data_IF_449283658844
#
_entry.id   IF_449283658844
#
_cell.length_a   1.000
_cell.length_b   1.000
_cell.length_c   1.000
_cell.angle_alpha   90.00
_cell.angle_beta   90.00
_cell.angle_gamma   90.00
#
_symmetry.space_group_name_H-M   'P 1'
#
loop_
_entity.id
_entity.type
_entity.pdbx_description
1 polymer ?
#
# COMPACT_ATOMS: atom_id res chain seq x y z
N UNK A 1 -2.21 -21.41 -10.03
CA UNK A 1 -1.87 -19.84 -9.54
C UNK A 1 -3.62 -19.25 -8.95
N UNK A 2 -4.01 -18.63 -8.08
CA UNK A 2 -5.00 -17.68 -7.54
C UNK A 2 -5.12 -16.35 -7.84
N UNK A 3 -5.88 -16.01 -8.64
CA UNK A 3 -5.33 -14.51 -9.07
C UNK A 3 -5.73 -13.58 -8.10
N UNK A 4 -5.22 -12.67 -7.70
CA UNK A 4 -5.33 -11.38 -6.59
C UNK A 4 -6.92 -10.23 -6.58
N UNK A 5 -6.89 -10.27 -7.76
CA UNK A 5 -8.81 -10.01 -7.50
C UNK A 5 -9.30 -11.00 -6.91
N UNK A 6 -9.17 -12.40 -7.34
CA UNK A 6 -9.98 -13.28 -6.75
C UNK A 6 -9.43 -13.57 -5.39
N UNK A 7 -7.97 -13.39 -4.92
CA UNK A 7 -7.97 -13.55 -3.57
C UNK A 7 -8.48 -12.40 -2.59
N UNK A 8 -8.33 -11.20 -3.18
CA UNK A 8 -9.32 -10.25 -2.09
C UNK A 8 -10.32 -9.88 -1.94
N UNK A 9 -11.51 -10.80 -3.50
CA UNK A 9 -12.48 -10.95 -3.48
C UNK A 9 -12.92 -12.38 -2.51
N UNK A 10 -11.89 -13.35 -2.40
CA UNK A 10 -12.30 -14.35 -1.62
C UNK A 10 -12.23 -13.91 -0.33
N UNK A 11 -11.05 -13.41 0.08
CA UNK A 11 -10.46 -12.99 1.66
C UNK A 11 -12.13 -11.96 2.08
N UNK A 12 -12.39 -10.78 1.59
CA UNK A 12 -13.69 -9.86 1.03
C UNK A 12 -15.21 -10.99 1.46
N UNK A 13 -15.31 -11.73 0.26
CA UNK A 13 -16.63 -12.96 1.01
C UNK A 13 -16.10 -13.09 2.07
N UNK A 14 -15.07 -13.90 2.53
CA UNK A 14 -14.80 -14.52 3.61
C UNK A 14 -15.30 -13.46 5.43
N UNK A 15 -14.73 -12.60 5.44
CA UNK A 15 -15.27 -11.10 6.12
C UNK A 15 -16.95 -10.90 5.81
N UNK A 16 -17.42 -11.39 4.75
CA UNK A 16 -18.97 -10.77 4.46
C UNK A 16 -19.52 -11.57 4.79
N UNK A 17 -19.03 -12.65 4.79
CA UNK A 17 -19.20 -14.38 5.31
C UNK A 17 -19.83 -14.23 6.82
N UNK A 18 -18.47 -14.07 7.70
CA UNK A 18 -18.45 -13.83 9.00
C UNK A 18 -19.17 -12.92 9.41
N UNK A 19 -19.05 -11.47 8.97
CA UNK A 19 -19.85 -10.64 9.17
C UNK A 19 -21.57 -10.35 9.40
N UNK A 20 -22.12 -11.29 8.03
CA UNK A 20 -23.11 -11.24 7.83
C UNK A 20 -23.85 -12.31 8.98
N UNK A 21 -23.64 -12.51 9.21
CA UNK A 21 -24.69 -14.11 10.36
C UNK A 21 -25.06 -13.11 11.64
N UNK A 22 -23.80 -12.52 12.29
CA UNK A 22 -24.18 -11.51 13.35
C UNK A 22 -24.53 -10.71 13.10
N UNK A 23 -24.74 -9.86 12.32
CA UNK A 23 -25.30 -8.28 11.89
C UNK A 23 -27.42 -9.02 11.43
N UNK A 24 -26.99 -10.43 10.52
CA UNK A 24 -28.68 -10.53 10.40
C UNK A 24 -29.32 -11.26 11.94
N UNK A 25 -29.27 -11.96 12.39
CA UNK A 25 -29.25 -12.37 13.73
C UNK A 25 -29.40 -11.07 14.76
N UNK A 26 -28.40 -10.43 14.94
CA UNK A 26 -29.21 -8.78 15.56
C UNK A 26 -30.09 -8.20 15.24
N UNK A 27 -30.62 -8.23 13.57
CA UNK A 27 -32.00 -8.06 12.82
C UNK A 27 -32.98 -8.76 13.11
N UNK A 28 -33.24 -10.34 13.12
CA UNK A 28 -33.65 -11.11 13.51
C UNK A 28 -35.14 -10.45 14.69
N UNK A 29 -34.13 -9.80 15.62
CA UNK A 29 -34.79 -9.42 16.73
C UNK A 29 -36.10 -7.96 15.93
N UNK A 30 -36.39 -7.68 14.93
CA UNK A 30 -36.99 -6.73 14.66
C UNK A 30 -37.84 -7.20 12.99
N UNK A 31 -39.00 -7.31 13.14
CA UNK A 31 -39.89 -7.86 11.64
C UNK A 31 -39.87 -7.70 10.86
N UNK A 32 -39.33 -8.44 9.82
CA UNK A 32 -39.20 -8.84 8.24
C UNK A 32 -39.41 -10.23 7.79
N UNK A 33 -39.86 -11.65 7.85
CA UNK A 33 -39.23 -12.61 7.45
C UNK A 33 -38.77 -12.86 5.69
N UNK A 34 -37.76 -12.17 5.22
CA UNK A 34 -37.16 -12.88 4.26
C UNK A 34 -37.01 -14.13 4.47
N UNK A 35 -37.18 -15.30 3.89
CA UNK A 35 -36.80 -16.52 4.38
C UNK A 35 -34.78 -17.16 4.21
N UNK A 36 -34.43 -17.17 5.49
CA UNK A 36 -33.21 -17.23 5.69
C UNK A 36 -32.35 -18.44 4.36
N UNK A 37 -33.08 -19.18 3.69
CA UNK A 37 -32.52 -19.60 2.32
C UNK A 37 -32.54 -18.75 1.03
N UNK A 38 -33.35 -18.05 1.39
CA UNK A 38 -33.04 -17.15 0.13
C UNK A 38 -32.09 -15.83 0.00
N UNK A 39 -31.92 -15.98 1.12
CA UNK A 39 -30.56 -14.24 1.64
C UNK A 39 -28.95 -15.42 1.43
N UNK A 40 -29.50 -16.63 2.00
CA UNK A 40 -28.04 -17.29 2.14
C UNK A 40 -28.14 -17.36 -0.27
N UNK A 41 -28.82 -17.93 -0.39
CA UNK A 41 -29.24 -17.52 -1.93
C UNK A 41 -28.67 -16.45 -2.55
N UNK A 42 -29.22 -15.26 -2.56
CA UNK A 42 -28.55 -14.04 -2.85
C UNK A 42 -27.55 -13.85 -2.31
N UNK A 43 -26.80 -13.87 -1.55
CA UNK A 43 -25.53 -13.90 -0.63
C UNK A 43 -24.36 -14.96 -1.79
N UNK A 44 -24.59 -16.46 -1.96
CA UNK A 44 -24.32 -16.90 -2.71
C UNK A 44 -23.91 -16.34 -4.58
N UNK A 45 -24.84 -16.48 -5.20
CA UNK A 45 -25.01 -15.32 -6.16
C UNK A 45 -23.74 -13.99 -5.94
N UNK A 46 -24.17 -13.18 -4.84
CA UNK A 46 -23.28 -11.67 -5.39
C UNK A 46 -21.86 -12.80 -4.95
N UNK A 47 -21.93 -13.64 -4.35
CA UNK A 47 -20.53 -14.16 -4.19
C UNK A 47 -19.26 -14.69 -5.73
N UNK A 48 -20.35 -15.38 -6.22
CA UNK A 48 -19.86 -15.89 -7.30
C UNK A 48 -19.98 -14.88 -8.44
N UNK A 49 -21.02 -14.00 -8.78
CA UNK A 49 -20.94 -12.45 -9.45
C UNK A 49 -19.68 -11.86 -8.97
N UNK A 50 -19.24 -11.04 -7.39
CA UNK A 50 -18.27 -10.93 -7.48
C UNK A 50 -16.56 -11.73 -8.15
N UNK A 51 -16.42 -13.01 -7.55
CA UNK A 51 -15.74 -13.71 -8.04
C UNK A 51 -15.83 -13.98 -9.86
N UNK A 52 -16.51 -14.24 -10.52
CA UNK A 52 -16.38 -13.97 -12.03
C UNK A 52 -15.79 -12.72 -12.64
N UNK A 53 -16.13 -11.59 -11.92
CA UNK A 53 -16.09 -10.33 -12.32
C UNK A 53 -14.22 -10.29 -12.13
N UNK A 54 -14.06 -10.86 -10.89
CA UNK A 54 -12.27 -10.54 -10.66
C UNK A 54 -11.57 -11.70 -11.36
N UNK A 55 -12.14 -12.63 -11.68
CA UNK A 55 -11.36 -13.65 -12.61
C UNK A 55 -11.50 -13.36 -13.80
N UNK A 56 -12.47 -12.71 -14.26
CA UNK A 56 -12.05 -11.73 -15.82
C UNK A 56 -11.47 -11.25 -16.02
N UNK A 57 -11.79 -10.05 -15.04
CA UNK A 57 -10.62 -8.72 -14.71
C UNK A 57 -9.22 -9.48 -15.04
N UNK A 58 -8.66 -10.60 -14.20
CA UNK A 58 -7.26 -11.00 -13.97
C UNK A 58 -7.15 -11.73 -15.44
N UNK A 59 -8.11 -12.58 -16.29
CA UNK A 59 -7.67 -12.72 -16.94
C UNK A 59 -7.49 -11.79 -18.47
N UNK A 60 -7.68 -10.81 -18.55
CA UNK A 60 -7.82 -9.47 -19.37
C UNK A 60 -6.61 -9.17 -19.34
N UNK A 61 -6.17 -8.55 -17.81
CA UNK A 61 -5.33 -7.77 -17.63
C UNK A 61 -3.50 -9.08 -17.88
N UNK A 62 -3.91 -10.45 -17.56
CA UNK A 62 -2.48 -11.46 -18.67
C UNK A 62 -2.67 -10.98 -19.69
N UNK A 63 -3.82 -11.27 -20.76
CA UNK A 63 -3.70 -12.13 -21.81
C UNK A 63 -4.12 -10.90 -22.89
N UNK A 64 -4.76 -9.23 -22.78
CA UNK A 64 -5.18 -8.50 -23.29
C UNK A 64 -5.10 -6.74 -22.47
N UNK A 65 -3.91 -6.63 -21.87
CA UNK A 65 -4.20 -5.68 -20.63
C UNK A 65 -4.85 -4.38 -21.35
N UNK A 66 -5.23 -3.66 -22.78
CA UNK A 66 -5.76 -2.71 -23.42
C UNK A 66 -7.14 -3.04 -23.08
N UNK A 67 -7.20 -4.19 -23.04
CA UNK A 67 -8.80 -4.47 -22.53
C UNK A 67 -9.54 -4.03 -21.33
N UNK A 68 -8.38 -4.37 -20.18
CA UNK A 68 -8.46 -4.71 -18.65
C UNK A 68 -9.03 -3.23 -17.83
N UNK A 69 -9.80 -2.57 -17.17
CA UNK A 69 -10.71 -1.91 -16.35
C UNK A 69 -9.11 -1.20 -15.68
N UNK A 70 -8.55 -0.69 -16.41
CA UNK A 70 -6.88 -0.09 -15.81
C UNK A 70 -7.35 1.69 -15.91
N UNK A 71 -6.89 2.21 -15.11
CA UNK A 71 -6.43 4.19 -15.50
C UNK A 71 -5.26 3.93 -16.33
N UNK A 72 -5.54 5.06 -17.24
CA UNK A 72 -4.57 4.90 -18.52
C UNK A 72 -3.54 5.02 -18.40
N UNK A 73 -2.66 5.72 -16.96
CA UNK A 73 -1.34 5.69 -16.46
C UNK A 73 -0.86 4.34 -16.28
N UNK A 74 -1.54 3.25 -15.76
CA UNK A 74 -1.49 2.12 -15.20
C UNK A 74 -0.92 1.16 -16.34
N UNK A 75 -2.19 1.57 -17.40
CA UNK A 75 -2.59 0.44 -18.93
C UNK A 75 -1.35 0.84 -19.71
N UNK A 76 -0.28 1.80 -19.44
CA UNK A 76 0.41 2.38 -20.77
C UNK A 76 1.47 1.59 -20.22
N UNK A 77 1.97 1.52 -19.02
CA UNK A 77 2.80 1.31 -17.94
C UNK A 77 3.03 -0.44 -17.92
N UNK A 78 1.83 -1.21 -18.10
CA UNK A 78 1.55 -2.00 -17.96
C UNK A 78 1.83 -2.82 -19.42
N UNK A 79 1.86 -2.62 -20.78
CA UNK A 79 2.03 -2.62 -21.89
C UNK A 79 3.39 -2.22 -22.14
N UNK A 80 4.23 -1.34 -21.76
CA UNK A 80 5.54 -0.87 -22.09
C UNK A 80 6.69 -1.90 -21.09
N UNK A 81 5.67 -3.54 -20.46
CA UNK A 81 6.76 -4.07 -19.50
C UNK A 81 7.14 -3.58 -18.49
N UNK A 82 7.01 -2.16 -18.00
CA UNK A 82 6.50 -1.39 -16.95
C UNK A 82 6.04 -2.11 -15.56
N UNK A 83 6.15 -2.90 -15.81
CA UNK A 83 5.46 -3.49 -14.23
C UNK A 83 4.19 -2.86 -13.32
N UNK A 84 2.96 -2.54 -14.44
CA UNK A 84 2.03 -1.79 -13.55
C UNK A 84 0.50 -2.27 -12.90
N UNK A 85 0.08 -1.28 -12.38
CA UNK A 85 -1.21 -1.40 -11.96
C UNK A 85 -1.48 -2.55 -10.51
N UNK A 86 -0.93 -3.35 -10.65
CA UNK A 86 -0.85 -5.10 -9.96
C UNK A 86 -0.01 -4.71 -8.65
N UNK A 87 -0.95 -4.80 -7.90
CA UNK A 87 -0.39 -4.36 -6.69
C UNK A 87 -0.46 -2.99 -5.75
N UNK A 88 -0.33 -1.97 -6.85
CA UNK A 88 0.06 -0.92 -6.87
C UNK A 88 -1.10 -0.16 -5.87
N UNK A 89 -2.43 -0.22 -5.98
CA UNK A 89 -3.20 -0.22 -5.39
C UNK A 89 -3.78 -0.75 -3.90
N UNK A 90 -3.19 -2.02 -3.93
CA UNK A 90 -3.15 -2.20 -2.72
C UNK A 90 -1.83 -1.97 -1.69
N UNK A 91 -0.71 -1.48 -2.22
CA UNK A 91 -0.21 -1.26 -1.51
C UNK A 91 -0.26 0.66 -0.81
N UNK A 92 -1.01 1.19 -1.89
CA UNK A 92 -1.71 2.71 -1.40
C UNK A 92 -2.30 2.54 -0.32
N UNK A 93 -3.24 1.49 -0.57
CA UNK A 93 -4.49 1.22 0.57
C UNK A 93 -4.04 1.32 1.80
N UNK A 94 -2.99 0.06 1.70
CA UNK A 94 -1.90 -0.32 3.07
C UNK A 94 -1.48 0.81 3.87
N UNK A 95 -0.65 1.85 2.95
CA UNK A 95 0.06 2.89 3.06
C UNK A 95 -1.08 3.68 3.84
N UNK A 96 -1.96 4.05 3.23
CA UNK A 96 -3.47 4.57 4.09
C UNK A 96 -3.34 4.41 5.07
N UNK A 97 -3.68 3.00 5.36
CA UNK A 97 -4.21 2.40 6.69
C UNK A 97 -2.77 2.35 7.73
N UNK A 98 -1.54 2.28 7.01
CA UNK A 98 -0.76 2.96 8.31
C UNK A 98 -0.53 4.54 8.20
N UNK A 99 -0.99 5.10 7.63
CA UNK A 99 -0.90 6.41 7.56
C UNK A 99 -1.72 7.43 8.64
N UNK A 100 -3.30 6.49 8.94
CA UNK A 100 -3.89 6.25 10.25
C UNK A 100 -3.73 6.08 11.35
N UNK A 101 -3.14 4.67 11.33
CA UNK A 101 -2.77 4.03 12.51
C UNK A 101 -1.24 5.04 12.94
N UNK A 102 -0.23 5.45 12.62
CA UNK A 102 0.35 6.70 12.46
C UNK A 102 -0.02 7.44 13.34
N UNK A 103 -0.70 8.35 12.08
CA UNK A 103 -1.87 9.53 13.20
C UNK A 103 -2.13 9.59 14.12
N UNK A 104 -2.94 8.09 14.48
CA UNK A 104 -3.60 7.85 16.26
C UNK A 104 -2.40 7.42 17.02
N UNK A 105 -1.55 6.39 16.59
CA UNK A 105 -0.31 6.23 18.11
C UNK A 105 0.46 7.39 18.02
N UNK A 106 0.98 8.03 17.25
CA UNK A 106 2.38 8.83 17.48
C UNK A 106 1.91 10.26 17.07
N UNK A 107 0.69 10.50 16.77
CA UNK A 107 0.78 12.28 16.04
C UNK A 107 1.58 12.89 14.64
N UNK A 108 2.02 11.88 13.84
CA UNK A 108 2.60 12.90 12.94
C UNK A 108 2.12 11.50 12.22
N UNK A 109 2.53 12.43 10.72
CA UNK A 109 2.32 11.84 9.32
C UNK A 109 3.30 10.47 8.85
N UNK A 110 3.09 10.14 8.17
CA UNK A 110 3.42 8.95 7.30
C UNK A 110 4.78 9.60 6.22
N UNK A 111 5.84 9.37 6.41
CA UNK A 111 6.97 9.51 5.45
C UNK A 111 7.13 8.57 4.21
N UNK A 112 6.77 8.75 3.47
CA UNK A 112 6.81 8.16 1.98
C UNK A 112 7.98 8.43 1.79
N UNK A 113 9.31 7.52 1.48
CA UNK A 113 10.80 7.83 0.89
C UNK A 113 10.18 7.21 -0.88
N UNK A 114 10.61 8.03 -1.46
CA UNK A 114 10.42 7.82 -3.52
C UNK A 114 11.65 8.13 -3.85
N UNK A 115 12.42 7.03 -4.65
CA UNK A 115 13.63 6.83 -5.18
C UNK A 115 13.57 8.09 -6.74
N UNK A 116 14.53 8.50 -6.97
CA UNK A 116 14.46 9.16 -8.53
C UNK A 116 14.33 8.35 -9.49
N UNK A 117 14.63 6.95 -9.54
CA UNK A 117 13.95 6.27 -10.78
C UNK A 117 12.68 6.38 -11.28
N UNK A 118 12.82 6.92 -12.46
CA UNK A 118 10.99 6.38 -12.57
C UNK A 118 10.53 5.43 -12.55
N UNK A 119 9.65 5.18 -12.84
CA UNK A 119 8.98 3.61 -12.87
C UNK A 119 8.08 3.43 -11.62
N UNK A 120 7.09 2.15 -12.24
CA UNK A 120 6.56 1.31 -11.16
C UNK A 120 7.19 0.49 -9.97
N UNK A 121 7.05 0.47 -8.84
CA UNK A 121 6.18 1.36 -8.11
C UNK A 121 5.91 2.55 -7.54
N UNK A 122 7.03 2.88 -7.35
CA UNK A 122 6.76 3.97 -6.28
C UNK A 122 6.06 5.14 -7.16
N UNK A 123 6.17 5.50 -8.73
CA UNK A 123 5.18 6.61 -9.10
C UNK A 123 3.96 6.30 -9.77
N UNK A 124 3.67 5.11 -9.71
CA UNK A 124 1.95 4.37 -9.51
C UNK A 124 1.66 4.85 -7.84
N UNK A 125 2.16 4.39 -7.20
CA UNK A 125 1.82 4.74 -5.60
C UNK A 125 1.78 6.14 -5.03
N UNK A 126 2.27 7.17 -5.84
CA UNK A 126 2.23 8.55 -5.53
C UNK A 126 1.06 9.06 -6.24
N UNK A 127 0.57 8.56 -7.32
CA UNK A 127 -0.35 9.01 -8.00
C UNK A 127 -1.64 8.72 -7.14
N UNK A 128 -1.75 7.31 -6.34
CA UNK A 128 -2.97 6.85 -5.57
C UNK A 128 -3.42 7.32 -4.28
N UNK A 129 -2.06 7.97 -3.61
CA UNK A 129 -1.85 8.72 -2.41
C UNK A 129 -1.40 10.16 -2.95
N UNK A 130 -1.92 10.64 -3.69
CA UNK A 130 -2.19 11.98 -4.03
C UNK A 130 -3.17 12.86 -3.21
N UNK A 131 -2.96 13.94 -2.77
CA UNK A 131 -3.12 14.94 -1.83
C UNK A 131 -3.83 14.07 -0.36
N UNK A 132 -3.31 12.56 0.12
CA UNK A 132 -3.40 12.61 1.16
C UNK A 132 -2.69 13.52 2.01
N UNK A 133 -3.63 13.54 2.94
CA UNK A 133 -2.89 15.05 4.38
C UNK A 133 -2.21 13.89 5.47
N UNK A 134 -1.91 12.47 5.33
CA UNK A 134 -1.49 12.02 6.35
C UNK A 134 -0.19 11.31 5.94
N UNK A 135 -0.19 11.82 4.81
CA UNK A 135 1.21 10.99 3.90
C UNK A 135 2.24 12.34 3.14
N UNK A 136 3.56 12.56 3.74
CA UNK A 136 4.47 13.18 2.97
C UNK A 136 5.62 12.27 2.72
N UNK A 137 5.66 12.60 0.83
CA UNK A 137 6.51 12.28 0.42
C UNK A 137 7.92 12.75 0.79
N UNK A 138 8.84 11.97 0.82
CA UNK A 138 10.77 12.51 0.99
C UNK A 138 11.26 12.10 -0.03
N UNK A 139 11.81 13.05 -1.13
CA UNK A 139 12.58 12.47 -2.63
C UNK A 139 13.56 11.97 -1.99
N UNK A 140 14.01 10.50 -2.13
CA UNK A 140 15.72 10.12 -1.71
C UNK A 140 16.09 10.15 -3.01
N UNK A 141 16.57 11.46 -3.89
CA UNK A 141 17.29 11.17 -5.29
C UNK A 141 18.63 10.99 -5.16
N UNK A 142 19.40 10.39 -4.43
CA UNK A 142 20.74 10.21 -3.93
C UNK A 142 20.68 8.59 -4.02
N UNK A 143 19.54 7.89 -3.89
CA UNK A 143 19.55 6.47 -4.25
C UNK A 143 19.59 5.78 -5.23
N UNK A 144 20.11 4.84 -5.72
CA UNK A 144 21.28 3.84 -4.95
C UNK A 144 22.12 4.18 -4.07
N UNK A 145 22.72 5.56 -4.55
CA UNK A 145 24.32 5.83 -4.66
C UNK A 145 24.82 5.70 -3.08
N UNK A 146 23.52 5.99 -2.38
CA UNK A 146 23.89 6.70 -0.81
C UNK A 146 22.72 5.89 -0.06
N UNK A 147 23.19 5.29 1.37
CA UNK A 147 22.15 5.29 2.31
C UNK A 147 20.82 6.21 1.98
N UNK A 148 19.78 5.65 2.28
CA UNK A 148 18.24 6.21 2.13
C UNK A 148 17.93 7.13 3.32
N UNK A 149 18.89 7.18 4.65
CA UNK A 149 18.93 7.96 5.52
C UNK A 149 19.52 9.11 5.44
N UNK A 150 19.57 10.15 6.09
CA UNK A 150 20.71 11.50 5.83
C UNK A 150 21.19 10.88 6.86
N UNK A 151 22.73 11.12 6.99
CA UNK A 151 23.34 11.19 8.20
C UNK A 151 23.39 12.12 9.38
N UNK A 152 22.51 13.51 8.59
CA UNK A 152 22.14 14.52 9.42
C UNK A 152 21.12 14.52 9.93
N UNK A 153 21.12 14.87 11.50
CA UNK A 153 20.02 15.46 12.04
C UNK A 153 19.08 16.31 11.75
N UNK A 154 19.00 16.51 9.98
CA UNK A 154 18.12 17.09 9.42
C UNK A 154 17.81 16.48 7.88
N UNK A 155 16.47 16.46 7.05
CA UNK A 155 16.60 16.29 5.90
C UNK A 155 15.97 17.36 5.15
N UNK A 156 15.89 17.79 3.92
CA UNK A 156 15.03 18.43 2.93
C UNK A 156 13.99 17.66 2.66
N UNK A 157 12.69 18.66 2.58
CA UNK A 157 11.52 18.56 1.68
C UNK A 157 11.97 19.01 0.75
N UNK A 158 11.64 18.76 -0.26
CA UNK A 158 11.65 19.06 -1.66
C UNK A 158 10.34 19.51 -2.17
N UNK A 159 9.66 20.70 -3.12
CA UNK A 159 8.38 20.28 -3.47
C UNK A 159 8.79 19.14 -4.83
N UNK A 160 7.48 18.50 -4.49
CA UNK A 160 7.52 17.30 -5.80
C UNK A 160 6.13 17.77 -6.52
N UNK A 161 6.08 17.25 -7.87
CA UNK A 161 4.49 17.47 -8.98
C UNK A 161 3.64 17.33 -7.86
N UNK A 162 3.70 16.42 -7.01
CA UNK A 162 2.55 16.04 -5.85
C UNK A 162 2.82 16.35 -5.23
N UNK A 163 3.32 17.72 -4.68
CA UNK A 163 3.32 18.17 -3.40
C UNK A 163 3.84 19.59 -3.18
N UNK A 164 2.91 20.51 -3.37
CA UNK A 164 2.44 22.00 -3.52
C UNK A 164 3.26 22.98 -2.07
N UNK A 165 4.29 22.29 -1.54
CA UNK A 165 4.44 22.87 0.00
C UNK A 165 6.06 23.34 -0.56
N UNK A 166 6.71 24.60 -0.09
CA UNK A 166 7.70 24.88 -0.12
C UNK A 166 8.97 24.25 0.56
N UNK A 167 10.13 24.06 -0.16
CA UNK A 167 11.48 23.63 0.52
C UNK A 167 11.54 23.85 2.06
N UNK A 168 11.48 22.88 3.00
CA UNK A 168 11.22 22.52 4.39
C UNK A 168 12.34 21.67 4.91
N UNK A 169 13.44 22.22 6.08
CA UNK A 169 14.07 21.48 6.43
C UNK A 169 13.14 20.99 7.52
N UNK A 170 13.09 19.54 7.87
CA UNK A 170 12.74 18.62 8.97
C UNK A 170 13.77 17.97 9.60
N UNK A 171 12.95 17.60 11.27
CA UNK A 171 14.27 16.42 11.91
C UNK A 171 14.05 15.14 11.43
N UNK A 172 15.31 14.52 11.38
CA UNK A 172 15.57 13.18 11.04
C UNK A 172 15.27 12.26 11.95
N UNK A 173 14.73 12.51 13.20
CA UNK A 173 13.55 11.30 13.94
C UNK A 173 12.31 10.45 13.19
N UNK A 174 11.63 12.04 12.39
CA UNK A 174 10.44 11.60 11.91
C UNK A 174 10.47 10.50 10.45
N UNK A 175 12.05 10.46 10.27
CA UNK A 175 12.40 9.17 8.97
C UNK A 175 12.51 7.87 10.23
N UNK A 176 12.19 7.65 11.34
CA UNK A 176 12.05 6.39 12.48
C UNK A 176 11.03 5.34 11.49
N UNK A 177 10.62 5.47 11.12
CA UNK A 177 9.16 4.70 10.63
C UNK A 177 8.75 5.05 9.37
N UNK A 178 9.70 5.74 8.54
CA UNK A 178 9.57 5.73 6.92
C UNK A 178 9.21 4.81 6.40
N UNK A 179 8.62 4.77 5.43
CA UNK A 179 8.72 3.88 4.20
C UNK A 179 9.10 3.83 3.18
N UNK A 180 9.67 2.80 2.61
CA UNK A 180 10.38 3.24 1.32
C UNK A 180 9.52 2.33 0.38
N UNK A 181 9.40 2.89 -0.89
CA UNK A 181 9.12 1.76 -2.17
C UNK A 181 9.91 1.20 -3.08
N UNK A 182 9.81 -0.03 -2.98
CA UNK A 182 11.41 -0.91 -3.89
C UNK A 182 10.92 -0.16 -4.87
N UNK A 183 12.24 0.47 -6.02
CA UNK A 183 11.27 0.66 -7.42
C UNK A 183 11.97 -0.65 -8.36
N UNK A 184 11.35 -0.52 -9.06
CA UNK A 184 11.73 -1.72 -10.39
C UNK A 184 13.18 -1.63 -10.91
N UNK A 185 14.13 -2.67 -10.16
CA UNK A 185 15.66 -2.19 -10.27
C UNK A 185 16.54 -3.37 -10.48
N UNK A 186 17.55 -2.88 -11.05
CA UNK A 186 18.86 -4.04 -10.86
C UNK A 186 19.71 -4.07 -9.67
N UNK A 187 19.07 -3.45 -9.15
CA UNK A 187 20.03 -3.33 -7.19
C UNK A 187 19.29 -4.20 -6.47
N UNK A 188 20.53 -5.33 -6.16
CA UNK A 188 19.67 -6.33 -5.26
C UNK A 188 19.10 -5.79 -3.68
N UNK A 189 18.22 -6.68 -3.34
CA UNK A 189 17.37 -6.51 -2.29
C UNK A 189 18.09 -6.49 -0.97
N UNK A 190 19.18 -7.39 -1.47
CA UNK A 190 19.75 -7.72 0.01
C UNK A 190 20.89 -6.74 0.57
N UNK A 191 21.85 -6.12 -0.76
CA UNK A 191 22.41 -5.05 -0.81
C UNK A 191 21.24 -3.99 -0.47
N UNK A 192 20.48 -3.37 -0.29
CA UNK A 192 19.75 -2.44 -0.03
C UNK A 192 19.46 -2.81 0.96
N UNK A 193 19.18 -3.50 1.94
CA UNK A 193 18.90 -4.09 3.48
C UNK A 193 20.59 -3.65 4.37
N UNK A 194 21.58 -4.28 3.68
CA UNK A 194 22.98 -4.11 3.83
C UNK A 194 23.56 -3.06 3.97
N UNK A 195 23.26 -1.59 3.29
CA UNK A 195 23.28 -0.33 3.06
C UNK A 195 22.41 0.26 4.16
N UNK A 196 21.05 -0.29 4.49
CA UNK A 196 19.98 0.60 5.16
C UNK A 196 19.94 -0.32 5.85
N UNK A 197 20.53 -0.64 7.27
CA UNK A 197 20.07 -1.67 8.43
C UNK A 197 18.50 -1.41 9.18
N UNK A 198 18.19 -0.24 9.05
CA UNK A 198 17.12 -0.17 9.38
C UNK A 198 15.67 -0.43 9.37
N UNK A 199 15.97 -0.84 8.01
CA UNK A 199 14.46 -1.04 6.93
C UNK A 199 14.65 -2.78 7.12
N UNK A 200 13.57 -3.39 7.05
CA UNK A 200 13.01 -4.64 7.19
C UNK A 200 11.75 -3.96 5.79
N UNK A 201 11.84 -5.30 5.41
CA UNK A 201 10.48 -5.46 4.29
C UNK A 201 9.11 -6.09 5.36
N UNK A 202 8.29 -5.12 5.14
CA UNK A 202 7.05 -4.62 5.62
C UNK A 202 5.75 -5.56 5.24
N UNK A 203 5.79 -5.51 3.96
CA UNK A 203 4.88 -5.79 2.55
C UNK A 203 5.44 -6.09 1.52
N UNK A 204 4.95 -6.97 0.96
CA UNK A 204 5.05 -7.39 -0.49
C UNK A 204 3.38 -8.19 -0.73
N UNK A 205 3.49 -7.73 -2.44
CA UNK A 205 2.16 -8.01 -3.01
C UNK A 205 3.22 -8.41 -4.32
N UNK A 206 2.58 -9.93 -4.53
CA UNK A 206 3.42 -10.80 -5.94
C UNK A 206 2.97 -10.02 -7.13
N UNK A 207 3.44 -10.30 -7.62
CA UNK A 207 2.79 -9.75 -9.01
C UNK A 207 2.70 -10.80 -10.51
N UNK A 208 1.94 -11.01 -11.41
CA UNK A 208 1.32 -12.34 -12.11
C UNK A 208 2.06 -13.30 -12.48
N UNK A 209 2.98 -12.03 -13.37
CA UNK A 209 4.50 -13.27 -13.67
C UNK A 209 5.39 -13.72 -12.27
N UNK A 210 4.99 -13.55 -11.61
CA UNK A 210 5.48 -13.86 -10.05
C UNK A 210 7.08 -13.82 -10.05
N UNK A 211 7.96 -13.24 -10.98
CA UNK A 211 9.49 -12.89 -11.11
C UNK A 211 9.32 -11.47 -10.11
N UNK A 212 8.52 -10.52 -10.07
CA UNK A 212 8.06 -9.06 -9.31
C UNK A 212 7.23 -9.12 -8.61
N UNK A 213 7.49 -8.34 -7.40
CA UNK A 213 6.60 -7.90 -6.67
C UNK A 213 6.65 -6.45 -6.45
N UNK A 214 5.52 -5.63 -5.78
CA UNK A 214 5.34 -4.39 -5.20
C UNK A 214 6.09 -4.24 -3.85
N UNK A 215 7.16 -4.23 -3.09
CA UNK A 215 7.76 -4.54 -2.01
C UNK A 215 7.86 -3.31 -0.86
N UNK A 216 7.29 -3.28 0.19
CA UNK A 216 7.46 -1.67 1.03
C UNK A 216 8.77 -1.83 2.05
N UNK A 217 9.16 -1.42 2.14
CA UNK A 217 10.39 -1.19 3.77
C UNK A 217 10.02 -0.48 4.85
N UNK A 218 10.01 -0.77 5.64
CA UNK A 218 9.63 0.19 6.82
C UNK A 218 11.53 0.52 7.31
N UNK A 219 11.50 1.39 7.77
CA UNK A 219 12.33 2.02 8.41
C UNK A 219 11.97 1.38 9.78
N UNK A 220 12.74 0.99 10.87
CA UNK A 220 11.89 0.88 12.31
C UNK A 220 13.69 0.74 13.55
N UNK A 221 14.18 1.59 13.48
CA UNK A 221 15.35 1.86 14.58
C UNK A 221 14.46 1.56 16.31
N UNK A 222 14.72 0.59 16.40
CA UNK A 222 14.50 -0.05 17.94
C UNK A 222 14.88 0.66 18.91
N UNK A 223 15.83 1.98 18.77
CA UNK A 223 16.12 2.80 19.93
C UNK A 223 15.05 3.78 20.46
N UNK A 224 13.68 3.81 19.98
CA UNK A 224 12.60 4.59 20.26
C UNK A 224 12.19 4.34 21.33
N UNK A 225 11.73 2.78 21.45
CA UNK A 225 10.99 2.69 22.78
C UNK A 225 11.86 2.54 24.28
N UNK A 226 13.06 3.65 24.27
CA UNK A 226 13.63 3.67 25.67
C UNK A 226 13.33 5.03 26.29
N UNK A 227 13.12 6.18 25.32
CA UNK A 227 12.85 7.36 25.43
C UNK A 227 11.36 8.06 25.39
N UNK A 228 10.40 7.39 25.57
CA UNK A 228 9.05 7.97 25.88
C UNK A 228 9.21 8.66 27.29
N UNK A 229 9.37 9.57 27.62
CA UNK A 229 9.22 10.33 29.09
C UNK A 229 7.52 9.88 29.26
N UNK A 230 7.31 9.16 30.52
CA UNK A 230 6.09 8.90 30.95
C UNK A 230 5.77 10.48 31.39
N UNK A 231 4.86 10.90 30.65
CA UNK A 231 3.96 12.62 31.25
C UNK A 231 3.74 12.29 32.07
N UNK A 232 3.90 12.77 33.11
CA UNK A 232 3.87 13.14 34.36
C UNK A 232 2.38 13.55 34.36
N UNK A 233 1.21 12.80 35.17
CA UNK A 233 0.01 13.29 35.32
C UNK A 233 0.29 14.58 36.56
N UNK A 234 0.31 15.52 36.10
CA UNK A 234 0.25 16.90 37.26
C UNK A 234 -1.68 17.13 37.33
#
# INVERSE_FOLDING_TARGET
>A
MVPAAALIAGLTVDRLAGWLPGRLAKRKASSSEVPPRLQTGVLALLLVGAGLTAAVWDARLLNDPRTASLHALDRLLYVEGMNSGYGVKAAADYLRQEAVKNQQHRGYELYLMIPRLPGNPAEGITVYLFGDPNIVFVPAFWWPEKPLLPDSNHFTLRPSIYQLFPRVRRHAHLLDFAYFVYPNTTYPQETFLQVNPGFHKEWSHPKPDKKHSVDLFQNFTEKLELELPTLGKR
#
